data_IF_276591427089
#
_entry.id   IF_276591427089
#
_cell.length_a   1.000
_cell.length_b   1.000
_cell.length_c   1.000
_cell.angle_alpha   90.00
_cell.angle_beta   90.00
_cell.angle_gamma   90.00
#
_symmetry.space_group_name_H-M   'P 1'
#
loop_
_entity.id
_entity.type
_entity.pdbx_description
1 polymer ?
#
# COMPACT_ATOMS: atom_id res chain seq x y z
N UNK A 1 8.09 -22.43 29.69
CA UNK A 1 7.26 -21.72 29.92
C UNK A 1 7.23 -20.06 30.09
N UNK A 2 8.41 -19.49 30.73
CA UNK A 2 8.37 -18.07 30.81
C UNK A 2 9.63 -17.77 29.40
N UNK A 3 10.00 -18.98 28.27
CA UNK A 3 10.48 -18.01 27.52
C UNK A 3 9.64 -18.26 25.98
N UNK A 4 8.43 -18.65 26.12
CA UNK A 4 7.45 -18.39 25.23
C UNK A 4 6.59 -17.26 25.53
N UNK A 5 6.35 -16.51 26.83
CA UNK A 5 5.88 -15.70 27.71
C UNK A 5 6.59 -14.01 26.99
N UNK A 6 8.05 -14.79 27.08
CA UNK A 6 9.14 -13.83 26.71
C UNK A 6 9.29 -13.26 25.24
N UNK A 7 8.93 -14.50 23.95
CA UNK A 7 8.67 -14.27 22.54
C UNK A 7 7.68 -13.20 22.44
N UNK A 8 6.69 -13.86 23.28
CA UNK A 8 5.18 -13.14 22.83
C UNK A 8 5.53 -11.49 23.20
N UNK A 9 6.09 -11.30 24.29
CA UNK A 9 6.49 -9.80 25.15
C UNK A 9 7.52 -9.37 23.74
N UNK A 10 8.25 -9.85 23.33
CA UNK A 10 9.20 -9.20 22.19
C UNK A 10 8.36 -9.08 21.02
N UNK A 11 7.60 -9.94 20.20
CA UNK A 11 6.37 -9.76 19.05
C UNK A 11 5.22 -8.44 19.67
N UNK A 12 5.03 -8.58 20.81
CA UNK A 12 3.88 -7.23 21.28
C UNK A 12 4.87 -5.94 21.12
N UNK A 13 6.50 -5.65 21.25
CA UNK A 13 6.70 -4.76 21.63
C UNK A 13 7.33 -4.18 20.10
N UNK A 14 7.75 -5.19 19.16
CA UNK A 14 8.12 -4.82 17.78
C UNK A 14 6.30 -4.50 17.13
N UNK A 15 5.26 -4.75 17.04
CA UNK A 15 3.76 -4.56 17.01
C UNK A 15 4.19 -3.00 17.28
N UNK A 16 4.04 -2.76 19.13
CA UNK A 16 4.07 -1.80 19.14
C UNK A 16 4.95 -0.62 19.03
N UNK A 17 5.87 -0.51 18.43
CA UNK A 17 6.65 0.68 18.06
C UNK A 17 6.54 0.57 16.14
N UNK A 18 6.26 -0.29 15.53
CA UNK A 18 6.08 -0.23 14.21
C UNK A 18 4.71 -0.06 13.40
N UNK A 19 4.02 -0.56 14.13
CA UNK A 19 2.85 -0.70 13.61
C UNK A 19 2.47 -1.53 12.40
N UNK A 20 2.93 -2.81 13.10
CA UNK A 20 3.21 -3.89 12.33
C UNK A 20 1.51 -4.32 12.74
N UNK A 21 0.90 -5.34 11.60
CA UNK A 21 -0.25 -5.38 11.66
C UNK A 21 -0.28 -7.12 12.24
N UNK A 22 1.29 -7.64 12.40
CA UNK A 22 1.33 -9.17 13.00
C UNK A 22 2.60 -9.54 12.76
N UNK A 23 2.94 -10.38 13.90
CA UNK A 23 4.13 -10.61 13.60
C UNK A 23 4.18 -12.54 14.35
N UNK A 24 5.06 -12.85 13.92
CA UNK A 24 5.79 -14.58 13.81
C UNK A 24 7.22 -14.56 14.14
N UNK A 25 7.28 -15.55 14.84
CA UNK A 25 8.63 -16.59 15.08
C UNK A 25 8.42 -18.05 14.53
N UNK A 26 9.32 -18.36 13.70
CA UNK A 26 9.23 -19.39 12.58
C UNK A 26 10.86 -20.08 13.54
N UNK A 27 10.64 -21.29 13.86
CA UNK A 27 12.20 -21.50 13.43
C UNK A 27 12.42 -22.53 12.63
N UNK A 28 13.64 -22.18 11.93
CA UNK A 28 14.25 -22.26 10.34
C UNK A 28 14.68 -23.89 10.54
N UNK A 29 15.16 -24.75 11.78
CA UNK A 29 15.13 -26.15 11.23
C UNK A 29 14.23 -26.90 10.72
N UNK A 30 12.91 -26.71 11.40
CA UNK A 30 11.45 -27.60 11.58
C UNK A 30 10.07 -26.75 10.48
N UNK A 31 10.86 -25.54 10.07
CA UNK A 31 9.82 -24.94 9.77
C UNK A 31 8.17 -24.75 10.36
N UNK A 32 8.17 -24.48 11.90
CA UNK A 32 7.39 -24.31 12.75
C UNK A 32 7.21 -23.39 12.76
N UNK A 33 5.58 -23.35 13.44
CA UNK A 33 5.79 -22.10 14.03
C UNK A 33 5.96 -22.31 15.91
N UNK A 34 6.84 -21.20 16.12
CA UNK A 34 6.96 -20.96 17.44
C UNK A 34 5.78 -20.00 18.48
N UNK A 35 5.95 -18.52 18.30
CA UNK A 35 4.97 -17.82 18.88
C UNK A 35 4.50 -16.64 17.49
N UNK A 36 3.48 -16.24 17.90
CA UNK A 36 2.68 -15.20 17.27
C UNK A 36 1.98 -14.63 18.01
N UNK A 37 1.44 -13.07 17.48
CA UNK A 37 0.66 -11.74 18.24
C UNK A 37 -0.84 -12.33 17.08
N UNK A 38 -0.80 -12.63 16.19
CA UNK A 38 -1.66 -12.76 15.20
C UNK A 38 -2.29 -14.14 15.63
N UNK A 39 -4.28 -14.06 16.06
CA UNK A 39 -4.88 -14.98 16.59
C UNK A 39 -5.16 -16.24 15.76
N UNK A 40 -4.86 -16.19 13.72
CA UNK A 40 -5.55 -17.55 13.93
C UNK A 40 -4.31 -18.53 12.83
N UNK A 41 -4.76 -19.28 12.66
CA UNK A 41 -3.55 -20.15 12.19
C UNK A 41 -3.08 -19.61 10.62
N UNK A 42 -2.05 -20.08 10.27
CA UNK A 42 -1.41 -19.98 9.16
C UNK A 42 -0.85 -21.06 8.86
N UNK A 43 -1.44 -21.26 7.63
CA UNK A 43 -1.67 -22.74 6.49
C UNK A 43 0.27 -23.32 6.81
N UNK A 44 0.18 -24.33 7.47
CA UNK A 44 1.88 -25.19 7.15
C UNK A 44 2.67 -24.88 6.12
N UNK A 45 1.73 -25.01 4.81
CA UNK A 45 2.84 -25.31 3.25
C UNK A 45 2.77 -23.69 3.34
N UNK A 46 1.94 -22.62 3.32
CA UNK A 46 2.39 -21.08 3.29
C UNK A 46 3.55 -21.34 4.24
N UNK A 47 3.53 -21.03 5.31
CA UNK A 47 5.28 -20.81 6.84
C UNK A 47 6.25 -21.66 5.67
N UNK A 48 6.02 -22.99 5.11
CA UNK A 48 7.12 -23.39 4.56
C UNK A 48 7.55 -23.14 3.37
N UNK A 49 6.77 -22.74 2.69
CA UNK A 49 6.73 -21.65 1.21
C UNK A 49 7.64 -20.39 1.20
N UNK A 50 7.49 -19.53 2.35
CA UNK A 50 8.09 -18.92 2.56
C UNK A 50 9.40 -18.99 3.25
N UNK A 51 9.77 -20.12 3.97
CA UNK A 51 11.06 -20.45 4.40
C UNK A 51 11.87 -20.58 3.37
N UNK A 52 11.42 -21.77 2.28
CA UNK A 52 11.84 -21.77 0.94
C UNK A 52 12.42 -20.99 -0.02
N UNK A 53 11.34 -19.97 0.22
CA UNK A 53 11.81 -18.48 -1.00
C UNK A 53 12.95 -18.28 0.02
N UNK A 54 13.26 -17.45 0.99
CA UNK A 54 13.90 -17.15 1.95
C UNK A 54 15.48 -17.81 1.99
N UNK A 55 15.58 -18.96 1.62
CA UNK A 55 16.75 -19.86 1.10
C UNK A 55 17.14 -19.51 0.20
N UNK A 56 15.76 -19.81 -0.92
CA UNK A 56 16.80 -19.74 -2.73
C UNK A 56 17.30 -18.23 -3.15
N UNK A 57 16.35 -17.20 -2.24
CA UNK A 57 17.42 -15.74 -2.09
C UNK A 57 18.97 -15.87 -1.51
N UNK A 58 18.82 -16.37 -0.37
CA UNK A 58 20.01 -16.73 0.11
C UNK A 58 20.93 -17.15 -0.56
N UNK A 59 20.60 -18.32 -1.44
CA UNK A 59 21.95 -19.11 -2.44
C UNK A 59 22.18 -17.98 -3.49
N UNK A 60 20.90 -17.28 -4.16
CA UNK A 60 21.30 -16.04 -4.91
C UNK A 60 22.41 -15.01 -4.26
N UNK A 61 21.98 -14.90 -3.52
CA UNK A 61 22.95 -13.62 -2.13
C UNK A 61 24.50 -14.27 -2.01
N UNK A 62 24.54 -15.75 -1.94
CA UNK A 62 25.72 -16.29 -1.82
C UNK A 62 26.51 -16.23 -3.33
N UNK A 63 25.77 -16.65 -4.22
CA UNK A 63 26.27 -16.73 -5.42
C UNK A 63 26.68 -15.44 -6.16
N UNK A 64 26.14 -14.32 -5.91
CA UNK A 64 26.29 -13.19 -6.22
C UNK A 64 27.79 -12.50 -5.14
N UNK A 65 28.04 -12.98 -3.84
CA UNK A 65 29.29 -12.77 -3.20
C UNK A 65 29.22 -11.32 -1.93
N UNK A 66 27.63 -11.40 -2.10
CA UNK A 66 26.59 -10.25 -1.62
C UNK A 66 26.72 -10.53 0.38
N UNK A 67 26.93 -12.08 0.23
CA UNK A 67 26.91 -12.42 1.80
C UNK A 67 25.31 -13.17 2.26
N UNK A 68 25.09 -13.15 3.70
CA UNK A 68 23.80 -13.02 4.34
C UNK A 68 22.81 -11.85 4.22
N UNK A 69 21.78 -12.74 3.53
CA UNK A 69 20.82 -11.84 3.88
C UNK A 69 19.88 -11.88 4.80
N UNK A 70 19.78 -10.17 5.29
CA UNK A 70 19.68 -9.75 6.93
C UNK A 70 18.27 -9.93 6.94
N UNK A 71 17.49 -8.97 5.63
CA UNK A 71 16.17 -8.57 5.70
C UNK A 71 15.79 -9.15 3.83
N UNK A 72 14.71 -10.22 3.62
CA UNK A 72 13.32 -10.05 2.79
C UNK A 72 12.16 -9.28 2.54
N UNK A 73 11.85 -8.39 1.94
CA UNK A 73 10.54 -7.67 1.46
C UNK A 73 9.99 -8.14 0.56
N UNK A 74 8.86 -9.00 0.42
CA UNK A 74 7.79 -9.33 -0.03
C UNK A 74 6.48 -8.15 -0.32
N UNK A 75 5.91 -8.01 -0.97
CA UNK A 75 5.18 -6.96 -1.44
C UNK A 75 3.90 -7.81 -1.99
N UNK A 76 2.59 -7.55 -1.83
CA UNK A 76 1.61 -8.54 -1.93
C UNK A 76 0.31 -7.86 -1.83
N UNK A 77 -0.74 -7.67 -2.51
CA UNK A 77 -2.05 -7.29 -2.91
C UNK A 77 -2.68 -6.38 -1.41
N UNK A 78 -2.19 -6.95 -0.47
CA UNK A 78 -3.03 -6.24 0.64
C UNK A 78 -1.55 -5.03 2.16
N UNK A 79 -0.50 -5.43 1.65
CA UNK A 79 0.64 -4.82 1.96
C UNK A 79 2.20 -5.81 1.81
N UNK A 80 2.74 -5.45 3.03
CA UNK A 80 4.48 -6.32 2.82
C UNK A 80 4.67 -7.01 3.98
N UNK A 81 4.96 -8.36 3.94
CA UNK A 81 5.61 -9.18 5.00
C UNK A 81 7.36 -8.45 4.36
N UNK A 82 8.06 -8.79 5.39
CA UNK A 82 9.05 -8.41 6.10
C UNK A 82 9.38 -10.17 6.72
N UNK A 83 10.27 -10.30 5.83
CA UNK A 83 11.10 -11.32 6.87
C UNK A 83 12.64 -11.34 7.08
N UNK A 84 12.84 -11.28 8.29
CA UNK A 84 14.13 -10.80 9.09
C UNK A 84 14.86 -12.04 9.84
N UNK A 85 15.89 -12.23 9.23
CA UNK A 85 16.88 -13.45 10.26
C UNK A 85 17.49 -13.04 11.15
N UNK A 86 16.92 -13.82 12.26
CA UNK A 86 17.67 -13.71 13.54
C UNK A 86 18.24 -15.34 14.25
N UNK A 87 19.50 -14.78 13.84
CA UNK A 87 20.32 -15.66 14.52
C UNK A 87 19.89 -16.39 15.87
N UNK A 88 20.09 -17.41 16.20
CA UNK A 88 21.42 -18.81 15.58
C UNK A 88 20.05 -19.00 14.72
N UNK A 89 18.71 -19.95 15.09
CA UNK A 89 17.60 -20.16 13.70
C UNK A 89 16.00 -19.87 13.92
N UNK A 90 16.05 -18.80 14.17
CA UNK A 90 14.68 -17.64 13.84
C UNK A 90 14.73 -16.75 12.73
N UNK A 91 13.44 -16.95 12.32
CA UNK A 91 12.84 -16.35 10.96
C UNK A 91 12.09 -15.59 11.56
N UNK A 92 11.77 -14.34 11.86
CA UNK A 92 10.70 -13.11 11.98
C UNK A 92 10.13 -12.45 10.91
N UNK A 93 8.77 -13.09 11.11
CA UNK A 93 7.98 -12.68 9.95
C UNK A 93 7.13 -11.22 10.47
N UNK A 94 7.08 -10.39 10.13
CA UNK A 94 6.18 -9.24 9.99
C UNK A 94 5.29 -8.87 9.06
N UNK A 95 3.88 -8.66 9.04
CA UNK A 95 2.58 -8.03 8.22
C UNK A 95 2.54 -6.74 8.54
N UNK A 96 2.77 -5.75 7.09
CA UNK A 96 1.96 -4.20 7.30
C UNK A 96 1.90 -4.15 6.18
N UNK A 97 0.36 -3.47 6.33
CA UNK A 97 -0.33 -2.40 5.00
C UNK A 97 0.28 -1.31 4.25
N UNK A 98 -0.21 -1.44 2.95
CA UNK A 98 0.13 -0.40 2.23
C UNK A 98 0.08 0.89 2.92
N UNK A 99 -0.57 1.41 4.03
CA UNK A 99 -0.41 3.04 4.62
C UNK A 99 0.34 3.50 5.27
N UNK A 100 1.74 1.93 5.78
CA UNK A 100 2.63 2.33 6.52
C UNK A 100 3.96 2.74 5.53
N UNK A 101 4.44 3.80 6.38
CA UNK A 101 5.56 4.43 6.02
C UNK A 101 6.52 3.57 6.01
N UNK A 102 7.02 2.70 5.03
CA UNK A 102 8.44 1.32 5.17
C UNK A 102 9.45 1.95 5.35
N UNK A 103 9.60 3.36 5.20
CA UNK A 103 10.87 4.29 5.16
C UNK A 103 11.40 4.50 6.89
N UNK A 104 9.93 5.00 7.82
CA UNK A 104 10.36 5.00 9.22
C UNK A 104 10.10 3.70 9.62
N UNK A 105 9.60 2.73 9.09
CA UNK A 105 9.99 1.44 9.45
C UNK A 105 10.70 0.35 9.28
N UNK A 106 11.54 0.69 8.52
CA UNK A 106 12.93 0.38 8.53
C UNK A 106 14.48 0.74 9.26
N UNK A 107 13.70 2.20 9.29
CA UNK A 107 14.71 2.81 10.40
C UNK A 107 14.62 2.38 12.05
N UNK A 108 13.22 2.03 12.51
CA UNK A 108 13.10 1.41 13.92
C UNK A 108 12.84 0.28 13.98
N UNK A 109 13.22 -0.38 12.92
CA UNK A 109 13.51 -1.93 12.74
C UNK A 109 14.64 -2.16 12.81
N UNK A 110 15.71 -1.20 12.40
CA UNK A 110 17.25 -1.72 12.80
C UNK A 110 17.86 -1.65 14.19
N UNK A 111 17.30 -0.90 15.21
CA UNK A 111 17.38 -0.85 16.45
C UNK A 111 16.56 -1.70 17.41
N UNK A 112 15.19 -1.88 16.49
CA UNK A 112 14.35 -3.22 17.27
C UNK A 112 15.26 -4.52 16.94
N UNK A 113 15.78 -4.86 16.06
CA UNK A 113 16.32 -6.26 15.48
C UNK A 113 17.72 -6.46 16.29
N UNK A 114 18.42 -5.25 16.43
CA UNK A 114 19.56 -5.50 17.33
C UNK A 114 19.28 -5.84 18.44
N UNK A 115 18.10 -5.34 19.76
CA UNK A 115 17.90 -5.59 20.76
C UNK A 115 16.92 -7.36 20.67
N UNK A 116 16.16 -7.65 19.90
CA UNK A 116 15.66 -8.38 19.72
C UNK A 116 16.96 -9.73 19.74
N UNK A 117 17.81 -9.00 18.66
CA UNK A 117 18.68 -10.78 18.70
C UNK A 117 19.52 -10.62 19.61
N UNK A 118 19.88 -9.84 20.73
CA UNK A 118 19.99 -9.29 22.15
C UNK A 118 19.66 -10.78 23.07
N UNK A 119 18.50 -10.53 23.03
CA UNK A 119 17.29 -11.46 23.89
C UNK A 119 17.46 -12.68 23.72
N UNK A 120 17.01 -12.37 22.53
CA UNK A 120 16.87 -14.35 21.87
C UNK A 120 18.43 -14.80 22.13
N UNK A 121 19.51 -14.02 21.86
CA UNK A 121 20.72 -14.87 22.69
C UNK A 121 20.56 -14.96 23.84
N UNK A 122 20.58 -14.26 24.74
CA UNK A 122 20.23 -14.82 25.84
C UNK A 122 19.56 -15.62 26.25
N UNK A 123 18.27 -16.03 25.69
CA UNK A 123 17.24 -17.34 25.71
C UNK A 123 18.21 -18.65 25.40
N UNK A 124 19.07 -18.47 24.25
CA UNK A 124 19.79 -19.45 23.74
C UNK A 124 19.14 -20.81 23.01
N UNK A 125 19.36 -21.81 23.08
CA UNK A 125 18.92 -22.86 22.10
C UNK A 125 17.71 -23.44 23.24
N UNK A 126 17.66 -22.97 24.00
CA UNK A 126 16.22 -23.38 24.65
C UNK A 126 14.68 -22.87 23.57
N UNK A 127 14.96 -22.18 22.73
CA UNK A 127 14.21 -21.39 22.08
C UNK A 127 13.62 -22.79 21.31
N UNK A 128 14.69 -23.72 21.02
CA UNK A 128 14.71 -24.45 20.19
C UNK A 128 13.56 -25.61 20.11
N UNK A 129 13.46 -25.90 21.88
CA UNK A 129 12.62 -27.28 22.41
C UNK A 129 11.17 -26.60 22.66
N UNK A 130 11.21 -25.18 22.11
CA UNK A 130 9.68 -24.79 22.57
C UNK A 130 8.72 -25.20 21.30
N UNK A 131 7.52 -26.54 21.93
CA UNK A 131 6.73 -26.85 20.73
C UNK A 131 6.18 -25.75 19.79
N UNK A 132 6.22 -26.30 19.15
CA UNK A 132 4.88 -25.45 18.06
C UNK A 132 3.72 -24.93 18.48
N UNK A 133 3.47 -23.41 18.40
CA UNK A 133 2.14 -22.93 18.66
C UNK A 133 1.02 -23.53 17.99
N UNK A 134 -0.03 -24.03 18.96
CA UNK A 134 -1.18 -24.94 18.55
C UNK A 134 -2.49 -23.45 17.98
N UNK A 135 -3.04 -23.51 17.40
CA UNK A 135 -4.09 -22.10 17.46
C UNK A 135 -5.56 -23.43 17.48
N UNK A 136 -6.06 -22.71 18.25
CA UNK A 136 -7.58 -23.17 17.96
C UNK A 136 -8.32 -23.39 16.61
N UNK A 137 -9.09 -23.94 16.15
CA UNK A 137 -9.87 -23.80 15.59
C UNK A 137 -10.76 -22.58 14.56
N UNK A 138 -10.84 -21.79 13.64
CA UNK A 138 -11.36 -20.45 13.80
C UNK A 138 -12.59 -20.89 14.24
N UNK A 139 -13.28 -19.88 16.01
CA UNK A 139 -14.81 -19.84 16.31
C UNK A 139 -14.41 -20.47 17.89
N UNK A 140 -13.32 -20.78 18.06
CA UNK A 140 -12.95 -21.05 20.00
C UNK A 140 -12.19 -19.83 20.16
N UNK A 141 -13.41 -19.23 21.53
CA UNK A 141 -12.87 -17.98 22.06
C UNK A 141 -11.53 -18.77 22.93
N UNK A 142 -10.76 -17.95 22.94
CA UNK A 142 -9.65 -17.76 23.59
C UNK A 142 -9.99 -17.21 24.76
N UNK A 143 -9.68 -18.06 26.07
CA UNK A 143 -9.89 -17.41 27.28
C UNK A 143 -8.36 -16.76 27.56
N UNK A 144 -8.15 -15.47 27.40
CA UNK A 144 -7.04 -14.78 27.97
C UNK A 144 -6.78 -14.81 29.46
N UNK A 145 -6.36 -15.58 29.93
CA UNK A 145 -6.00 -15.40 31.72
C UNK A 145 -6.04 -13.54 31.54
N UNK A 146 -7.24 -12.65 32.24
CA UNK A 146 -6.97 -11.42 32.77
C UNK A 146 -5.57 -11.50 33.69
N UNK A 147 -4.94 -11.22 33.14
CA UNK A 147 -3.59 -10.13 34.36
C UNK A 147 -3.74 -8.98 34.43
N UNK A 148 -4.29 -7.99 35.27
CA UNK A 148 -4.08 -6.86 35.66
C UNK A 148 -2.83 -5.83 35.05
N UNK A 149 -3.65 -5.27 34.07
CA UNK A 149 -3.07 -4.23 33.61
C UNK A 149 -2.75 -2.74 34.86
N UNK A 150 -1.86 -2.73 35.31
CA UNK A 150 -1.50 -1.75 35.94
C UNK A 150 -1.15 -0.53 35.00
N UNK A 151 -1.99 0.58 35.52
CA UNK A 151 -2.49 1.87 34.33
C UNK A 151 -0.92 2.77 34.82
N UNK A 152 -0.55 2.78 33.76
CA UNK A 152 0.27 4.14 33.52
C UNK A 152 0.08 5.14 32.52
N UNK A 153 -0.60 6.34 33.13
CA UNK A 153 -0.94 7.20 32.46
C UNK A 153 -1.02 7.72 31.29
N UNK A 154 -2.97 7.97 31.15
CA UNK A 154 -3.77 8.93 30.24
C UNK A 154 -3.24 10.06 29.96
N UNK A 155 -3.30 9.84 28.48
CA UNK A 155 -3.30 11.43 28.07
C UNK A 155 -3.56 12.60 28.84
N UNK A 156 -2.78 13.65 29.27
CA UNK A 156 -3.15 15.09 29.13
C UNK A 156 -3.06 15.62 27.66
N UNK A 157 -4.70 16.37 27.32
CA UNK A 157 -4.62 17.70 26.37
C UNK A 157 -4.23 18.88 27.31
N UNK A 158 -3.61 20.01 26.94
CA UNK A 158 -2.92 21.02 27.67
C UNK A 158 -3.54 22.01 28.47
N UNK A 159 -2.84 22.83 29.26
CA UNK A 159 -3.16 24.00 29.86
C UNK A 159 -1.95 24.87 29.51
N UNK A 160 -1.91 26.19 28.59
CA UNK A 160 -1.05 27.31 28.99
C UNK A 160 -0.83 27.83 30.38
N UNK A 161 0.21 27.88 31.32
CA UNK A 161 0.54 29.50 31.80
C UNK A 161 2.10 29.62 31.74
N UNK A 162 2.12 30.57 32.10
CA UNK A 162 3.51 31.97 31.72
C UNK A 162 4.62 31.50 32.26
N UNK A 163 5.69 31.65 32.56
CA UNK A 163 6.51 32.82 33.06
C UNK A 163 8.01 31.99 33.34
N UNK A 164 8.53 32.81 32.39
CA UNK A 164 9.74 33.75 32.29
C UNK A 164 10.82 33.35 32.94
N UNK A 165 12.17 33.77 32.05
CA UNK A 165 13.21 34.31 32.27
C UNK A 165 14.12 34.09 30.74
N UNK A 166 14.41 35.54 30.55
CA UNK A 166 15.31 35.79 29.31
C UNK A 166 16.83 35.29 29.41
N UNK A 167 17.43 35.31 27.96
CA UNK A 167 18.80 36.11 27.77
C UNK A 167 18.49 36.67 26.32
N UNK A 168 19.68 37.32 26.11
CA UNK A 168 19.68 38.38 25.40
C UNK A 168 20.02 37.79 23.75
N UNK A 169 20.00 38.50 23.01
CA UNK A 169 20.50 38.93 21.16
C UNK A 169 21.32 39.70 21.31
N UNK A 170 22.11 39.80 20.37
CA UNK A 170 22.37 41.01 19.41
C UNK A 170 22.54 40.34 17.61
N UNK A 171 21.93 41.65 17.06
CA UNK A 171 21.47 41.66 15.90
C UNK A 171 22.22 41.83 14.91
N UNK A 172 21.44 41.54 13.54
CA UNK A 172 21.69 42.37 12.40
C UNK A 172 21.54 41.28 11.07
N UNK A 173 21.01 41.36 10.14
CA UNK A 173 20.05 42.58 9.14
C UNK A 173 19.28 42.25 8.06
N UNK A 174 17.87 42.67 7.93
CA UNK A 174 17.14 42.05 6.90
C UNK A 174 17.21 43.77 6.44
N UNK A 175 17.61 43.45 4.68
CA UNK A 175 17.08 44.35 3.85
C UNK A 175 15.75 44.08 3.13
N UNK A 176 14.76 45.30 2.83
CA UNK A 176 13.62 45.62 2.51
C UNK A 176 13.62 45.08 0.89
N UNK A 177 12.22 44.90 0.07
CA UNK A 177 11.88 44.97 -0.78
C UNK A 177 10.99 46.80 -1.15
N UNK A 178 11.32 47.10 -2.34
CA UNK A 178 10.62 48.59 -2.65
C UNK A 178 9.53 48.64 -3.37
N UNK A 179 8.10 48.95 -2.99
CA UNK A 179 7.08 49.17 -3.40
C UNK A 179 7.60 50.82 -4.71
N UNK A 180 7.26 50.75 -5.77
CA UNK A 180 7.13 52.27 -6.62
C UNK A 180 5.63 52.15 -7.67
N UNK A 181 5.21 52.79 -7.13
CA UNK A 181 3.51 53.40 -7.54
C UNK A 181 2.78 54.01 -8.99
N UNK A 182 1.83 53.87 -9.23
CA UNK A 182 1.49 54.02 -10.78
C UNK A 182 1.52 55.28 -11.33
N UNK A 183 1.67 55.32 -12.74
CA UNK A 183 0.70 56.17 -13.56
C UNK A 183 0.78 56.42 -14.97
N UNK A 184 -0.04 56.44 -16.15
CA UNK A 184 -0.90 56.22 -16.70
C UNK A 184 -1.05 55.93 -18.08
N UNK A 185 -1.82 55.31 -19.32
CA UNK A 185 -2.87 55.42 -20.73
C UNK A 185 -1.76 56.28 -21.65
N UNK A 186 -1.94 56.31 -22.81
CA UNK A 186 -3.53 55.23 -23.50
C UNK A 186 -3.40 54.96 -24.92
N UNK A 187 -5.12 54.30 -25.10
CA UNK A 187 -5.62 53.48 -26.25
C UNK A 187 -5.54 54.40 -27.04
N UNK A 188 -5.92 54.41 -28.79
CA UNK A 188 -7.07 52.75 -29.08
C UNK A 188 -6.06 52.36 -30.07
N UNK A 189 -7.00 51.24 -30.62
CA UNK A 189 -7.67 51.10 -31.90
C UNK A 189 -8.66 49.92 -32.15
N UNK A 190 -9.88 50.05 -32.09
CA UNK A 190 -11.04 48.67 -32.51
C UNK A 190 -10.38 47.92 -33.59
N UNK A 191 -11.01 47.19 -33.99
CA UNK A 191 -11.77 46.52 -35.37
C UNK A 191 -12.90 44.99 -34.79
N UNK A 192 -13.97 45.01 -34.75
CA UNK A 192 -14.82 44.28 -35.20
C UNK A 192 -15.10 43.23 -34.93
N UNK A 193 -16.26 42.77 -34.06
CA UNK A 193 -17.31 41.69 -34.55
C UNK A 193 -17.35 40.69 -35.07
N UNK A 194 -17.42 39.47 -34.42
CA UNK A 194 -18.15 38.10 -35.00
C UNK A 194 -19.11 37.94 -33.56
N UNK A 195 -20.69 38.05 -34.08
CA UNK A 195 -21.81 37.18 -33.31
C UNK A 195 -21.61 35.77 -33.08
N UNK A 196 -21.48 35.04 -31.86
CA UNK A 196 -21.64 34.06 -31.67
C UNK A 196 -23.19 34.02 -30.47
N UNK A 197 -23.88 33.28 -30.56
CA UNK A 197 -24.88 33.13 -29.61
C UNK A 197 -24.15 31.98 -28.32
N UNK A 198 -24.44 32.55 -27.04
CA UNK A 198 -24.56 31.24 -26.25
C UNK A 198 -24.71 30.14 -26.44
N UNK A 199 -23.69 29.51 -27.15
CA UNK A 199 -24.07 27.70 -27.25
C UNK A 199 -24.04 27.48 -25.79
N UNK A 200 -25.56 27.00 -25.57
CA UNK A 200 -25.90 26.48 -24.42
C UNK A 200 -25.06 24.85 -24.71
N UNK A 201 -24.10 25.17 -23.60
CA UNK A 201 -23.18 23.73 -24.17
C UNK A 201 -23.78 22.76 -23.24
N UNK A 202 -24.31 21.95 -24.25
CA UNK A 202 -24.22 20.49 -24.37
C UNK A 202 -23.64 19.84 -22.94
N UNK A 203 -24.81 19.21 -22.11
CA UNK A 203 -25.00 18.54 -21.13
C UNK A 203 -23.81 17.43 -21.30
N UNK A 204 -22.51 17.64 -20.56
CA UNK A 204 -21.25 17.03 -20.76
C UNK A 204 -21.32 15.51 -21.16
N UNK A 205 -20.43 15.29 -22.20
CA UNK A 205 -20.05 14.15 -22.54
C UNK A 205 -19.59 12.87 -21.75
N UNK A 206 -19.34 13.31 -20.33
CA UNK A 206 -18.75 12.26 -19.58
C UNK A 206 -20.12 11.72 -19.21
N UNK A 207 -20.87 11.90 -18.61
CA UNK A 207 -22.17 11.56 -18.48
C UNK A 207 -22.64 10.21 -19.16
N UNK A 208 -22.65 10.40 -19.97
CA UNK A 208 -23.19 9.97 -21.63
C UNK A 208 -22.41 8.68 -21.71
N UNK A 209 -21.30 8.86 -21.38
CA UNK A 209 -19.77 7.58 -21.46
C UNK A 209 -20.04 6.65 -20.23
N UNK A 210 -20.14 7.49 -19.08
CA UNK A 210 -20.18 6.37 -17.98
C UNK A 210 -21.22 5.56 -18.13
N UNK A 211 -22.83 5.69 -18.46
CA UNK A 211 -23.59 5.47 -18.34
C UNK A 211 -23.59 4.43 -19.24
N UNK A 212 -22.85 4.39 -20.53
CA UNK A 212 -22.70 3.56 -21.90
C UNK A 212 -21.97 2.23 -20.87
N UNK A 213 -20.79 2.58 -20.50
CA UNK A 213 -20.01 1.97 -19.72
C UNK A 213 -20.72 1.19 -18.83
N UNK A 214 -21.55 1.60 -18.23
CA UNK A 214 -22.18 0.91 -16.74
C UNK A 214 -23.35 0.23 -17.85
N UNK A 215 -24.06 0.56 -18.52
CA UNK A 215 -24.88 -0.34 -18.91
C UNK A 215 -24.22 -1.97 -19.91
N UNK A 216 -22.88 -1.45 -20.17
CA UNK A 216 -21.92 -2.78 -20.76
C UNK A 216 -21.62 -3.36 -19.34
N UNK A 217 -21.63 -3.00 -18.93
CA UNK A 217 -20.89 -4.15 -17.35
C UNK A 217 -22.27 -4.48 -16.62
N UNK A 218 -23.31 -3.92 -16.87
CA UNK A 218 -24.85 -4.81 -16.61
C UNK A 218 -24.92 -5.93 -16.94
N UNK A 219 -24.11 -6.32 -18.68
CA UNK A 219 -24.58 -7.03 -19.32
C UNK A 219 -23.96 -8.45 -19.46
N UNK A 220 -22.86 -7.96 -18.46
CA UNK A 220 -21.79 -8.93 -17.79
C UNK A 220 -22.46 -10.11 -16.93
N UNK A 221 -23.42 -10.16 -16.33
CA UNK A 221 -24.39 -10.49 -15.23
C UNK A 221 -25.16 -11.26 -15.95
N UNK A 222 -24.53 -12.58 -16.49
CA UNK A 222 -25.40 -13.58 -17.26
C UNK A 222 -24.54 -14.19 -18.56
N UNK A 223 -23.95 -13.39 -19.00
CA UNK A 223 -23.21 -13.75 -20.25
C UNK A 223 -22.26 -14.90 -20.34
N UNK A 224 -21.83 -15.56 -20.89
CA UNK A 224 -20.63 -16.77 -21.12
C UNK A 224 -19.47 -15.74 -21.36
N UNK A 225 -18.08 -17.08 -21.36
CA UNK A 225 -17.13 -15.82 -21.12
C UNK A 225 -16.37 -15.59 -22.54
N UNK A 226 -16.99 -16.11 -23.39
CA UNK A 226 -16.68 -15.04 -24.97
C UNK A 226 -16.86 -14.05 -24.86
N UNK A 227 -18.22 -13.66 -24.59
CA UNK A 227 -19.21 -12.60 -24.65
C UNK A 227 -18.65 -12.12 -23.73
N UNK A 228 -17.93 -12.29 -22.23
CA UNK A 228 -17.41 -11.83 -21.19
C UNK A 228 -16.22 -10.67 -21.50
N UNK A 229 -15.20 -11.15 -22.23
CA UNK A 229 -14.21 -11.35 -22.83
C UNK A 229 -14.19 -10.18 -24.05
N UNK A 230 -15.59 -10.21 -25.05
CA UNK A 230 -15.67 -9.24 -25.82
C UNK A 230 -15.84 -7.90 -25.55
N UNK A 231 -17.05 -7.89 -24.66
CA UNK A 231 -18.03 -7.14 -23.73
C UNK A 231 -16.31 -5.88 -23.33
N UNK A 232 -16.07 -6.61 -22.74
CA UNK A 232 -14.32 -6.09 -21.27
C UNK A 232 -13.40 -5.52 -22.56
N UNK A 233 -13.62 -5.81 -23.64
CA UNK A 233 -12.69 -5.74 -24.93
C UNK A 233 -13.16 -4.27 -25.77
N UNK A 234 -14.54 -4.00 -25.68
CA UNK A 234 -15.20 -2.84 -26.23
C UNK A 234 -14.97 -1.35 -24.95
N UNK A 235 -15.17 -1.98 -23.80
CA UNK A 235 -15.09 -1.10 -22.96
C UNK A 235 -13.44 -0.34 -22.40
N UNK A 236 -12.45 -1.32 -22.87
CA UNK A 236 -11.20 -1.15 -22.72
C UNK A 236 -11.12 -0.25 -24.34
N UNK A 237 -11.45 -0.56 -25.35
CA UNK A 237 -11.69 0.29 -26.60
C UNK A 237 -12.20 1.45 -26.53
N UNK A 238 -13.56 1.53 -25.84
CA UNK A 238 -13.66 3.04 -25.45
C UNK A 238 -12.90 3.58 -24.96
N UNK A 239 -12.24 3.78 -23.05
CA UNK A 239 -11.56 4.40 -22.65
C UNK A 239 -10.55 4.85 -23.62
N UNK A 240 -10.01 4.21 -24.10
CA UNK A 240 -8.71 4.12 -25.29
C UNK A 240 -8.88 5.10 -25.88
N UNK A 241 -10.07 5.18 -26.56
CA UNK A 241 -10.48 7.11 -27.47
C UNK A 241 -11.15 7.59 -26.92
N UNK A 242 -11.35 7.38 -25.71
CA UNK A 242 -11.74 9.05 -24.51
C UNK A 242 -10.26 9.53 -24.33
N UNK A 243 -9.54 9.10 -23.93
CA UNK A 243 -8.01 9.85 -22.73
C UNK A 243 -8.35 10.90 -23.47
N UNK A 244 -8.42 11.42 -24.64
CA UNK A 244 -7.98 12.72 -25.41
C UNK A 244 -9.28 13.55 -24.36
N UNK A 245 -10.41 12.73 -24.57
CA UNK A 245 -11.47 14.23 -24.49
C UNK A 245 -11.88 14.09 -22.70
N UNK A 246 -11.39 12.95 -21.56
CA UNK A 246 -11.48 13.34 -20.29
C UNK A 246 -10.64 13.56 -19.48
N UNK A 247 -10.82 13.85 -18.60
CA UNK A 247 -9.67 14.57 -17.21
C UNK A 247 -8.98 12.99 -16.40
N UNK A 248 -8.20 13.20 -15.81
CA UNK A 248 -7.66 12.09 -15.33
C UNK A 248 -8.43 11.48 -14.00
N UNK A 249 -9.07 12.38 -13.43
CA UNK A 249 -10.55 12.20 -12.40
C UNK A 249 -11.50 11.27 -13.18
N UNK A 250 -11.81 11.85 -14.29
CA UNK A 250 -12.86 10.96 -15.10
C UNK A 250 -12.96 9.20 -15.68
N UNK A 251 -11.51 9.40 -16.31
CA UNK A 251 -10.82 8.53 -16.56
C UNK A 251 -10.50 7.20 -15.34
N UNK A 252 -10.12 7.81 -14.06
CA UNK A 252 -10.35 6.66 -12.63
C UNK A 252 -11.23 6.02 -12.36
N UNK A 253 -12.24 7.20 -12.47
CA UNK A 253 -13.56 6.38 -12.12
C UNK A 253 -14.24 5.50 -12.98
N UNK A 254 -13.97 5.52 -14.32
CA UNK A 254 -14.40 4.83 -14.88
C UNK A 254 -13.59 2.86 -14.88
N UNK A 255 -12.08 3.45 -14.64
CA UNK A 255 -11.08 1.97 -14.51
C UNK A 255 -11.63 1.54 -13.20
N UNK A 256 -12.09 2.55 -11.94
CA UNK A 256 -12.90 1.54 -10.83
C UNK A 256 -13.97 0.60 -11.39
N UNK A 257 -14.91 1.18 -12.41
CA UNK A 257 -16.14 0.45 -12.32
C UNK A 257 -15.49 -0.65 -13.05
N UNK A 258 -14.75 -0.32 -14.10
CA UNK A 258 -13.78 -1.43 -14.88
C UNK A 258 -13.44 -2.74 -14.13
N UNK A 259 -12.74 -2.41 -13.24
CA UNK A 259 -11.85 -3.29 -12.13
C UNK A 259 -12.72 -3.84 -11.38
N UNK A 260 -13.79 -3.79 -10.87
CA UNK A 260 -14.84 -4.44 -9.97
C UNK A 260 -15.77 -4.90 -10.82
N UNK A 261 -16.00 -4.93 -11.75
CA UNK A 261 -16.77 -5.76 -12.81
C UNK A 261 -16.03 -6.76 -13.34
N UNK A 262 -14.55 -6.28 -13.59
CA UNK A 262 -13.89 -7.93 -14.11
C UNK A 262 -13.66 -8.94 -12.82
N UNK A 263 -13.20 -8.13 -11.83
CA UNK A 263 -13.25 -8.98 -10.49
C UNK A 263 -14.27 -9.74 -10.18
N UNK A 264 -15.41 -9.21 -10.24
CA UNK A 264 -17.06 -9.73 -10.18
C UNK A 264 -17.28 -11.30 -11.53
N UNK A 265 -16.87 -10.33 -12.49
CA UNK A 265 -17.77 -11.51 -13.84
C UNK A 265 -16.23 -11.89 -14.28
N UNK A 266 -15.17 -11.98 -14.41
CA UNK A 266 -13.89 -12.84 -14.91
C UNK A 266 -13.23 -13.53 -14.03
N UNK A 267 -12.56 -12.70 -12.57
CA UNK A 267 -12.01 -13.19 -11.75
C UNK A 267 -11.06 -12.55 -11.74
N UNK A 268 -9.55 -12.78 -10.50
CA UNK A 268 -8.55 -12.62 -10.66
C UNK A 268 -7.70 -12.02 -11.74
N UNK A 269 -6.57 -10.90 -12.00
CA UNK A 269 -5.60 -11.07 -13.10
C UNK A 269 -4.51 -9.71 -12.48
N UNK A 270 -3.37 -10.27 -12.43
CA UNK A 270 -1.94 -9.37 -12.38
C UNK A 270 -2.76 -7.91 -13.27
N UNK A 271 -3.38 -7.48 -13.83
CA UNK A 271 -3.72 -6.72 -14.73
C UNK A 271 -4.66 -5.44 -13.93
N UNK A 272 -4.92 -6.17 -13.05
CA UNK A 272 -6.37 -5.06 -12.18
C UNK A 272 -5.52 -4.38 -11.39
N UNK A 273 -4.13 -5.01 -10.78
CA UNK A 273 -3.63 -4.36 -9.92
C UNK A 273 -2.83 -3.46 -10.33
N UNK A 274 -2.67 -3.55 -11.45
CA UNK A 274 -2.22 -2.20 -12.83
C UNK A 274 -2.56 -1.29 -12.95
N UNK A 275 -4.21 -2.12 -13.24
CA UNK A 275 -5.19 -0.96 -13.57
C UNK A 275 -5.63 0.02 -12.30
N UNK A 276 -5.72 -0.50 -10.89
CA UNK A 276 -5.91 -0.06 -9.76
C UNK A 276 -4.98 1.12 -9.66
N UNK A 277 -3.84 1.06 -10.00
CA UNK A 277 -2.62 2.23 -9.32
C UNK A 277 -2.74 2.90 -10.40
N UNK A 278 -2.53 2.94 -11.56
CA UNK A 278 -3.09 3.62 -13.04
C UNK A 278 -4.43 4.64 -12.53
N UNK A 279 -5.63 3.88 -12.52
CA UNK A 279 -6.54 4.72 -11.48
C UNK A 279 -6.10 5.42 -10.45
N UNK A 280 -5.17 5.04 -9.63
CA UNK A 280 -5.22 5.92 -8.53
C UNK A 280 -4.00 7.15 -8.96
N UNK A 281 -3.19 6.60 -9.62
CA UNK A 281 -2.31 8.13 -10.49
C UNK A 281 -2.90 9.25 -11.24
N UNK A 282 -4.10 8.36 -12.09
CA UNK A 282 -4.91 9.53 -12.94
C UNK A 282 -5.58 10.44 -12.02
N UNK A 283 -6.28 9.64 -10.79
CA UNK A 283 -7.48 10.39 -9.62
C UNK A 283 -6.52 11.59 -9.65
N UNK A 284 -5.28 11.88 -9.46
CA UNK A 284 -4.62 13.10 -8.89
C UNK A 284 -4.79 14.68 -9.95
N UNK A 285 -4.85 13.81 -11.18
CA UNK A 285 -4.84 15.04 -12.31
C UNK A 285 -6.24 15.24 -12.56
N UNK A 286 -6.81 16.36 -12.28
CA UNK A 286 -7.50 16.91 -12.39
C UNK A 286 -7.78 17.52 -13.91
N UNK A 287 -6.82 17.93 -14.96
CA UNK A 287 -6.64 18.70 -15.97
C UNK A 287 -6.78 17.19 -17.25
N UNK A 288 -7.05 17.76 -18.12
CA UNK A 288 -6.49 16.84 -19.12
C UNK A 288 -5.05 16.30 -19.30
N UNK A 289 -5.07 14.93 -19.81
CA UNK A 289 -3.89 14.37 -19.87
C UNK A 289 -2.72 14.90 -21.07
N UNK A 290 -1.97 15.28 -20.89
CA UNK A 290 -0.90 15.85 -22.42
C UNK A 290 -0.69 14.71 -23.09
N UNK A 291 -0.11 15.20 -24.13
CA UNK A 291 -0.35 14.44 -25.58
C UNK A 291 0.70 13.29 -25.39
N UNK A 292 2.01 13.12 -24.61
CA UNK A 292 2.87 12.41 -24.26
C UNK A 292 2.20 10.95 -23.20
N UNK A 293 1.47 11.31 -22.18
CA UNK A 293 0.81 10.53 -21.22
C UNK A 293 -0.21 9.92 -21.74
N UNK A 294 -0.98 10.59 -22.89
CA UNK A 294 -2.06 10.23 -23.62
C UNK A 294 -1.52 8.56 -24.26
N UNK A 295 -0.64 8.75 -25.20
CA UNK A 295 0.23 7.58 -25.50
C UNK A 295 0.49 6.66 -24.42
N UNK A 296 1.37 6.74 -23.85
CA UNK A 296 1.53 5.95 -22.74
C UNK A 296 0.69 5.26 -22.11
N UNK A 297 -0.71 5.72 -22.31
CA UNK A 297 -1.86 5.20 -20.50
C UNK A 297 -2.42 4.22 -22.64
N UNK A 298 -2.48 5.09 -23.55
CA UNK A 298 -2.88 3.94 -24.72
C UNK A 298 -2.37 2.45 -24.50
N UNK A 299 -0.95 2.55 -24.57
CA UNK A 299 -0.32 1.42 -24.69
C UNK A 299 -0.46 0.39 -23.33
N UNK A 300 -0.44 1.20 -22.07
CA UNK A 300 -0.92 0.42 -20.84
C UNK A 300 -2.43 -0.08 -20.58
N UNK A 301 -3.41 0.53 -21.89
CA UNK A 301 -4.65 -0.20 -22.04
C UNK A 301 -4.19 -1.20 -23.02
N UNK A 302 -4.06 -1.22 -23.74
CA UNK A 302 -3.63 -2.51 -24.52
C UNK A 302 -3.43 -3.74 -23.90
N UNK A 303 -2.07 -3.39 -22.95
CA UNK A 303 -1.37 -4.52 -22.16
C UNK A 303 -2.06 -4.91 -21.16
N UNK A 304 -3.47 -4.40 -20.50
CA UNK A 304 -4.24 -4.74 -19.41
C UNK A 304 -5.39 -5.22 -20.13
N UNK A 305 -5.76 -4.77 -21.55
CA UNK A 305 -6.42 -5.80 -22.00
C UNK A 305 -6.36 -7.08 -22.38
N UNK A 306 -5.09 -7.36 -22.85
CA UNK A 306 -4.37 -8.32 -23.27
C UNK A 306 -4.03 -9.53 -22.79
N UNK A 307 -4.14 -9.10 -21.12
CA UNK A 307 -3.70 -9.96 -19.76
C UNK A 307 -5.13 -10.35 -19.63
N UNK A 308 -6.10 -9.67 -19.42
CA UNK A 308 -7.44 -9.74 -19.05
C UNK A 308 -8.40 -10.65 -19.86
N UNK A 309 -8.21 -10.71 -20.90
CA UNK A 309 -8.76 -11.12 -22.14
C UNK A 309 -8.09 -12.31 -22.38
N UNK A 310 -8.62 -13.59 -22.21
CA UNK A 310 -7.59 -14.73 -22.44
C UNK A 310 -8.29 -15.22 -23.52
N UNK A 311 -8.09 -15.56 -24.67
CA UNK A 311 -8.05 -16.00 -25.72
C UNK A 311 -8.38 -17.95 -25.73
#
# INVERSE_FOLDING_TARGET
MDEKIELLQILNEIEYITDFNGCYFINVENNSLIESTIPFNVQKDILWEICVLKETFQQFADEINHGNLSELMLEGDKGYIFLYNIPPHLVLIAITSYETNISYLKLAMIDILKRVRERIKELGDNILKIPPKDFGILGEKLEIPEKEIVPVLSKSKGIITESSESISVPDKITKPIPNIIETPIPLPIETESSKTKPIDTAVKPLKSIQNMIKSMIDSLEGSNQVEKNGIIKDIFDIIKKELENLNGKDISEILNLLKDAILENIGTSLALFDLSRNSTELSKYSDKLKIKDIKTYQEKIDNWANRIIKF
#
